data_IF_740887457560
#
_entry.id   IF_740887457560
#
_cell.length_a   1.000
_cell.length_b   1.000
_cell.length_c   1.000
_cell.angle_alpha   90.00
_cell.angle_beta   90.00
_cell.angle_gamma   90.00
#
_symmetry.space_group_name_H-M   'P 1'
#
loop_
_entity.id
_entity.type
_entity.pdbx_description
1 polymer ?
#
# COMPACT_ATOMS: atom_id res chain seq x y z
N UNK A 1 1.61 -6.90 -7.78
CA UNK A 1 0.15 -7.99 -7.62
C UNK A 1 -0.06 -7.71 -5.96
N UNK A 2 -1.33 -8.15 -5.53
CA UNK A 2 -1.91 -8.10 -4.02
C UNK A 2 -3.28 -9.22 -4.24
N UNK A 3 -3.78 -9.19 -2.49
CA UNK A 3 -5.03 -10.17 -2.44
C UNK A 3 -5.98 -9.17 -3.50
N UNK A 4 -6.03 -10.55 -4.19
CA UNK A 4 -7.84 -10.33 -5.11
C UNK A 4 -8.65 -9.60 -4.81
N UNK A 5 -8.64 -10.45 -3.14
CA UNK A 5 -10.47 -9.61 -2.66
C UNK A 5 -10.46 -7.72 -2.54
N UNK A 6 -9.33 -7.36 -2.13
CA UNK A 6 -9.09 -5.93 -2.38
C UNK A 6 -9.09 -5.11 -3.93
N UNK A 7 -8.82 -6.05 -4.54
CA UNK A 7 -8.98 -5.45 -6.03
C UNK A 7 -10.74 -5.43 -6.43
N UNK A 8 -11.27 -6.72 -5.71
CA UNK A 8 -12.08 -6.65 -6.10
C UNK A 8 -13.34 -5.24 -5.45
N UNK A 9 -12.88 -5.52 -4.06
CA UNK A 9 -13.35 -4.17 -2.95
C UNK A 9 -13.68 -2.85 -3.84
N UNK A 10 -12.11 -2.60 -4.10
CA UNK A 10 -11.76 -1.36 -5.28
C UNK A 10 -13.02 -1.30 -6.42
N UNK A 11 -12.75 -1.94 -7.11
CA UNK A 11 -13.87 -2.16 -8.06
C UNK A 11 -15.24 -1.85 -8.05
N UNK A 12 -15.91 -3.01 -7.49
CA UNK A 12 -17.26 -2.73 -6.51
C UNK A 12 -17.62 -1.27 -6.34
N UNK A 13 -16.58 -0.66 -5.54
CA UNK A 13 -16.81 0.66 -5.49
C UNK A 13 -17.18 1.52 -6.00
N UNK A 14 -16.30 1.43 -7.54
CA UNK A 14 -15.98 2.23 -8.99
C UNK A 14 -14.53 3.04 -8.55
N UNK A 15 -13.70 2.52 -7.97
CA UNK A 15 -12.54 2.57 -8.20
C UNK A 15 -11.36 2.16 -8.42
N UNK A 16 -10.85 2.85 -9.22
CA UNK A 16 -9.72 2.36 -10.48
C UNK A 16 -8.30 2.13 -9.38
N UNK A 17 -7.73 0.76 -9.04
CA UNK A 17 -6.59 0.47 -8.46
C UNK A 17 -5.36 1.16 -9.15
N UNK A 18 -4.56 1.80 -8.44
CA UNK A 18 -3.21 1.47 -9.13
C UNK A 18 -2.15 1.14 -8.47
N UNK A 19 -1.63 0.39 -9.09
CA UNK A 19 -0.70 -0.22 -8.98
C UNK A 19 0.68 0.45 -8.20
N UNK A 20 1.28 0.38 -7.46
CA UNK A 20 2.62 0.50 -6.78
C UNK A 20 3.46 -0.51 -6.89
N UNK A 21 4.56 -0.25 -7.06
CA UNK A 21 5.70 -1.68 -7.28
C UNK A 21 6.22 -1.78 -5.80
N UNK A 22 6.17 -3.11 -5.74
CA UNK A 22 6.92 -3.91 -4.40
C UNK A 22 8.66 -4.45 -4.38
N UNK A 23 9.09 -4.56 -3.61
CA UNK A 23 10.23 -5.32 -3.58
C UNK A 23 10.39 -6.12 -2.31
N UNK A 24 11.16 -6.62 -1.85
CA UNK A 24 11.14 -7.63 -1.07
C UNK A 24 11.28 -7.03 1.14
N UNK A 25 11.67 -5.29 1.15
CA UNK A 25 11.30 -4.90 1.88
C UNK A 25 10.17 -3.96 1.61
N UNK A 26 8.88 -4.53 0.66
CA UNK A 26 7.64 -3.98 0.55
C UNK A 26 7.68 -2.93 -0.39
N UNK A 27 6.53 -1.83 0.12
CA UNK A 27 6.48 -0.79 -1.07
C UNK A 27 7.33 0.18 -1.36
N UNK A 28 7.90 0.52 -2.52
CA UNK A 28 8.70 1.45 -2.66
C UNK A 28 8.63 2.85 -2.71
N UNK A 29 8.95 3.64 -1.76
CA UNK A 29 8.19 4.97 -1.55
C UNK A 29 8.29 5.75 -2.48
N UNK A 30 9.85 6.11 -3.00
CA UNK A 30 9.42 7.14 -4.23
C UNK A 30 8.59 6.82 -5.29
N UNK A 31 7.90 6.04 -5.38
CA UNK A 31 7.27 4.95 -6.28
C UNK A 31 6.09 4.74 -6.16
N UNK A 32 5.66 5.35 -4.53
CA UNK A 32 4.39 5.68 -3.73
C UNK A 32 4.08 7.27 -4.58
N UNK A 33 5.33 7.90 -3.98
CA UNK A 33 4.86 9.08 -4.25
C UNK A 33 4.96 9.49 -5.84
N UNK A 34 5.39 9.17 -6.69
CA UNK A 34 5.12 9.19 -7.67
C UNK A 34 3.51 8.81 -8.79
N UNK A 35 3.13 7.70 -7.91
CA UNK A 35 1.77 7.39 -8.11
C UNK A 35 0.77 8.39 -7.39
N UNK A 36 1.15 9.14 -6.19
CA UNK A 36 -0.22 9.98 -5.97
C UNK A 36 0.26 10.88 -6.73
N UNK A 37 1.36 11.68 -7.20
CA UNK A 37 1.65 12.92 -7.86
C UNK A 37 0.84 12.90 -9.18
N UNK A 38 0.91 11.44 -10.04
CA UNK A 38 0.26 10.93 -11.02
C UNK A 38 -0.99 10.91 -10.91
N UNK A 39 -1.51 10.44 -10.32
CA UNK A 39 -3.32 10.22 -10.13
C UNK A 39 -4.22 10.82 -9.59
N UNK A 40 -3.43 11.55 -8.52
CA UNK A 40 -4.35 12.49 -7.72
C UNK A 40 -5.02 11.54 -6.48
N UNK A 41 -4.90 10.69 -6.52
CA UNK A 41 -5.17 8.98 -5.28
C UNK A 41 -5.31 9.75 -3.72
N UNK A 42 -6.12 9.80 -2.79
CA UNK A 42 -6.67 9.71 -1.70
C UNK A 42 -6.83 8.89 -0.89
N UNK A 43 -6.01 7.36 -1.24
CA UNK A 43 -6.30 6.22 -0.42
C UNK A 43 -4.98 5.25 -0.96
N UNK A 44 -4.41 5.14 0.05
CA UNK A 44 -3.29 3.77 -0.23
C UNK A 44 -3.53 2.87 0.49
N UNK A 45 -3.82 1.43 0.15
CA UNK A 45 -3.87 0.45 0.74
C UNK A 45 -2.77 -0.52 0.36
N UNK A 46 -1.96 -1.20 1.97
CA UNK A 46 -0.98 -2.12 1.90
C UNK A 46 -1.46 -3.17 3.14
N UNK A 47 -0.48 -4.15 2.67
CA UNK A 47 -0.09 -5.32 3.68
C UNK A 47 1.20 -4.81 4.53
N UNK A 48 1.48 -4.83 5.71
CA UNK A 48 2.62 -3.93 6.19
C UNK A 48 3.33 -5.30 6.89
N UNK A 49 2.36 -6.28 6.95
CA UNK A 49 3.02 -7.70 7.80
C UNK A 49 2.79 -8.43 6.62
N UNK A 50 3.23 -9.29 5.97
CA UNK A 50 3.23 -10.66 4.96
C UNK A 50 2.38 -10.54 3.46
N UNK A 51 2.43 -9.21 2.98
CA UNK A 51 2.04 -8.82 2.08
C UNK A 51 1.69 -9.92 0.56
N UNK A 52 0.57 -10.45 0.59
CA UNK A 52 -0.23 -11.46 -0.02
C UNK A 52 -0.18 -11.17 -1.84
N UNK A 53 0.91 -11.90 -2.70
CA UNK A 53 1.16 -13.31 -2.02
C UNK A 53 2.70 -13.22 -1.63
N UNK A 54 3.73 -12.31 -2.10
CA UNK A 54 4.91 -11.72 -2.46
C UNK A 54 5.69 -12.33 -0.86
N UNK A 55 4.73 -12.40 0.48
CA UNK A 55 5.14 -12.63 1.86
C UNK A 55 6.13 -11.22 2.61
N UNK A 56 6.08 -10.41 1.56
CA UNK A 56 7.07 -9.33 1.90
C UNK A 56 6.41 -8.58 3.09
N UNK A 57 7.50 -8.08 4.16
CA UNK A 57 7.30 -7.06 4.84
C UNK A 57 7.93 -5.82 5.19
N UNK A 58 7.04 -4.76 4.92
CA UNK A 58 7.49 -3.29 4.88
C UNK A 58 8.40 -3.33 5.92
N UNK A 59 9.22 -2.80 5.55
CA UNK A 59 11.08 -2.71 6.49
C UNK A 59 10.51 -1.29 7.59
N UNK A 60 11.01 -1.24 8.52
CA UNK A 60 10.54 -0.14 9.65
C UNK A 60 11.83 0.75 9.24
N UNK A 61 12.65 1.01 8.51
CA UNK A 61 13.27 2.46 8.03
C UNK A 61 12.28 3.05 6.61
N UNK A 62 11.11 2.17 6.15
CA UNK A 62 10.59 2.39 5.28
C UNK A 62 9.00 2.91 5.37
N UNK A 63 8.59 2.70 6.51
CA UNK A 63 7.33 2.84 7.33
C UNK A 63 7.17 4.56 7.56
N UNK A 64 8.02 5.03 8.29
CA UNK A 64 7.87 6.21 8.53
C UNK A 64 8.19 7.33 6.86
N UNK A 65 8.46 6.98 6.08
CA UNK A 65 8.63 7.50 4.75
C UNK A 65 7.63 7.22 4.31
N UNK A 66 6.87 6.38 4.34
CA UNK A 66 5.35 5.81 3.22
C UNK A 66 4.30 6.86 3.68
N UNK A 67 4.32 6.58 5.88
CA UNK A 67 3.41 7.41 6.21
C UNK A 67 3.35 9.15 5.77
N UNK A 68 4.56 9.57 6.14
CA UNK A 68 4.90 10.93 5.62
C UNK A 68 4.55 11.60 3.89
N UNK A 69 5.05 10.31 2.82
CA UNK A 69 4.28 11.01 1.40
C UNK A 69 2.53 10.79 1.54
N UNK A 70 2.11 9.27 2.06
CA UNK A 70 0.57 9.28 2.25
C UNK A 70 -0.31 10.68 2.61
N UNK A 71 0.82 11.22 3.95
CA UNK A 71 0.34 12.30 4.53
C UNK A 71 0.60 14.16 3.59
N UNK A 72 1.39 14.04 2.87
CA UNK A 72 1.65 14.94 2.35
C UNK A 72 0.61 15.21 1.07
N UNK A 73 0.48 13.61 0.57
CA UNK A 73 -0.82 13.25 -0.68
C UNK A 73 -2.16 13.47 -0.29
N UNK A 74 -2.20 14.00 1.30
CA UNK A 74 -4.17 13.55 2.08
C UNK A 74 -4.64 13.04 1.65
N UNK A 75 -3.68 12.14 2.06
CA UNK A 75 -4.38 10.12 1.52
C UNK A 75 -4.59 9.62 3.13
N UNK A 76 -5.65 8.96 3.06
CA UNK A 76 -5.79 7.70 3.96
C UNK A 76 -5.07 6.83 3.64
N UNK A 77 -4.34 5.75 5.14
CA UNK A 77 -3.73 5.02 4.91
C UNK A 77 -4.85 3.69 5.08
N UNK A 78 -4.76 2.84 4.83
CA UNK A 78 -5.73 1.40 5.38
C UNK A 78 -4.62 0.58 5.02
N UNK A 79 -4.10 -0.17 6.40
CA UNK A 79 -3.57 -1.28 6.63
C UNK A 79 -4.30 -2.28 6.67
N UNK A 80 -4.41 -3.56 5.96
CA UNK A 80 -4.71 -4.99 5.90
C UNK A 80 -3.61 -5.36 6.51
N UNK A 81 -3.65 -5.97 8.09
CA UNK A 81 -3.12 -6.51 8.67
C UNK A 81 -3.56 -7.93 9.01
N UNK A 82 -4.13 -8.68 8.56
CA UNK A 82 -4.81 -9.90 9.12
C UNK A 82 -3.98 -10.42 9.59
N UNK A 83 -2.67 -10.58 9.68
CA UNK A 83 -1.25 -11.51 10.58
C UNK A 83 -1.03 -11.15 11.93
N UNK A 84 -1.43 -9.87 11.77
CA UNK A 84 -1.07 -8.94 13.09
C UNK A 84 -0.87 -9.84 14.84
N UNK A 85 -1.21 -10.67 14.77
CA UNK A 85 -1.22 -11.67 15.97
C UNK A 85 -0.55 -12.84 15.79
N UNK A 86 -0.23 -13.41 15.04
CA UNK A 86 0.78 -14.31 14.39
C UNK A 86 2.16 -14.65 14.53
N UNK A 87 2.64 -12.93 14.75
CA UNK A 87 4.36 -12.49 15.24
C UNK A 87 4.39 -12.66 16.81
#
# INVERSE_FOLDING_TARGET
PTYPGMLAIARAAGLRPVPVPVDADGVRPALLADAFRATGARVFVCQPLFQNPTGAVLAPERRGEVLRIARAAGAFVVEDDFVRRLV
#
